data_IF_881785491370
#
_entry.id   IF_881785491370
#
_cell.length_a   1.000
_cell.length_b   1.000
_cell.length_c   1.000
_cell.angle_alpha   90.00
_cell.angle_beta   90.00
_cell.angle_gamma   90.00
#
_symmetry.space_group_name_H-M   'P 1'
#
loop_
_entity.id
_entity.type
_entity.pdbx_description
1 polymer ?
#
# COMPACT_ATOMS: atom_id res chain seq x y z
N UNK A 1 1.12 6.01 -26.60
CA UNK A 1 0.34 6.55 -26.46
C UNK A 1 -0.22 7.36 -25.49
N UNK A 2 -0.53 8.99 -25.85
CA UNK A 2 -0.59 10.15 -24.55
C UNK A 2 -2.00 9.49 -23.51
N UNK A 3 -1.17 9.71 -22.41
CA UNK A 3 -2.44 9.44 -21.25
C UNK A 3 -3.42 10.38 -21.59
N UNK A 4 -4.75 9.87 -20.95
CA UNK A 4 -5.94 11.31 -21.02
C UNK A 4 -5.70 11.55 -19.37
N UNK A 5 -6.52 12.35 -19.37
CA UNK A 5 -6.41 13.16 -18.19
C UNK A 5 -6.96 12.63 -17.07
N UNK A 6 -7.61 12.06 -17.31
CA UNK A 6 -8.23 11.47 -15.86
C UNK A 6 -7.62 9.81 -15.82
N UNK A 7 -6.56 9.36 -16.46
CA UNK A 7 -5.17 8.51 -16.22
C UNK A 7 -4.77 8.87 -15.68
N UNK A 8 -3.94 10.21 -15.65
CA UNK A 8 -2.91 11.18 -14.99
C UNK A 8 -3.30 11.44 -13.30
N UNK A 9 -4.62 12.01 -13.55
CA UNK A 9 -5.22 12.21 -12.32
C UNK A 9 -4.97 11.01 -10.88
N UNK A 10 -5.88 9.76 -12.18
CA UNK A 10 -6.32 8.45 -10.93
C UNK A 10 -4.54 8.14 -10.91
N UNK A 11 -3.36 8.27 -11.58
CA UNK A 11 -2.03 8.02 -11.14
C UNK A 11 -1.55 8.85 -10.11
N UNK A 12 -1.74 10.34 -10.03
CA UNK A 12 -1.49 11.17 -9.25
C UNK A 12 -2.20 11.09 -7.94
N UNK A 13 -3.55 10.73 -7.94
CA UNK A 13 -4.01 10.67 -6.63
C UNK A 13 -3.30 9.22 -6.19
N UNK A 14 -2.90 8.01 -7.15
CA UNK A 14 -2.52 6.66 -6.40
C UNK A 14 -1.22 7.29 -5.61
N UNK A 15 -0.25 8.09 -6.18
CA UNK A 15 1.16 8.08 -5.90
C UNK A 15 0.82 9.01 -4.68
N UNK A 16 0.07 10.04 -4.14
CA UNK A 16 -0.79 10.88 -3.23
C UNK A 16 -0.59 10.33 -2.27
N UNK A 17 -1.66 9.11 -2.27
CA UNK A 17 -2.65 8.34 -1.71
C UNK A 17 -0.75 7.41 -0.85
N UNK A 18 -0.05 6.74 -1.44
CA UNK A 18 1.35 6.35 -0.97
C UNK A 18 1.71 7.32 -0.65
N UNK A 19 2.17 7.68 -0.36
CA UNK A 19 3.23 8.80 -0.02
C UNK A 19 2.61 9.21 1.15
N UNK A 20 1.47 9.61 1.65
CA UNK A 20 0.72 10.33 2.37
C UNK A 20 0.27 9.06 3.43
N UNK A 21 0.21 7.92 3.21
CA UNK A 21 -0.02 6.65 3.71
C UNK A 21 1.67 6.44 4.64
N UNK A 22 2.69 6.89 3.95
CA UNK A 22 4.20 6.11 4.39
C UNK A 22 4.61 7.26 5.33
N UNK A 23 4.10 8.86 4.96
CA UNK A 23 4.96 9.98 5.83
C UNK A 23 3.96 9.85 7.25
N UNK A 24 2.53 9.71 7.35
CA UNK A 24 1.47 8.93 8.12
C UNK A 24 2.31 7.92 8.86
N UNK A 25 2.59 7.19 8.14
CA UNK A 25 3.31 5.60 8.96
C UNK A 25 4.57 6.00 9.66
N UNK A 26 5.52 6.51 9.20
CA UNK A 26 6.65 7.19 10.00
C UNK A 26 6.40 8.27 11.03
N UNK A 27 5.56 8.87 11.08
CA UNK A 27 5.21 9.51 12.28
C UNK A 27 4.57 8.69 13.12
N UNK A 28 3.99 7.53 13.17
CA UNK A 28 3.62 6.48 14.32
C UNK A 28 4.39 5.60 14.45
N UNK A 29 5.21 5.22 13.49
CA UNK A 29 6.67 4.55 13.78
C UNK A 29 7.17 5.18 14.91
N UNK A 30 7.28 6.35 15.07
CA UNK A 30 8.43 6.81 15.99
C UNK A 30 7.76 7.11 17.65
N UNK A 31 6.21 6.82 17.38
CA UNK A 31 5.86 6.29 18.46
C UNK A 31 6.37 4.98 19.83
N UNK A 32 6.79 4.31 18.80
CA UNK A 32 7.37 2.99 19.46
C UNK A 32 6.05 2.26 19.57
N UNK A 33 4.59 2.59 19.42
CA UNK A 33 2.99 1.76 19.49
C UNK A 33 3.19 0.62 18.44
N UNK A 34 4.28 0.29 16.92
CA UNK A 34 4.26 -0.36 16.20
C UNK A 34 5.17 -1.19 16.29
N UNK A 35 4.62 -2.66 16.13
CA UNK A 35 5.72 -3.48 16.81
C UNK A 35 6.54 -3.77 15.22
N UNK A 36 8.01 -4.23 15.38
CA UNK A 36 9.10 -4.65 14.94
C UNK A 36 9.40 -3.79 13.75
N UNK A 37 8.93 -3.93 12.07
CA UNK A 37 10.24 -2.74 11.29
C UNK A 37 8.99 -2.52 10.17
N UNK A 38 9.11 -1.43 9.53
CA UNK A 38 8.17 -0.89 8.46
C UNK A 38 9.62 -0.46 7.29
N UNK A 39 9.18 -0.55 6.63
CA UNK A 39 9.73 -0.31 4.53
C UNK A 39 9.01 0.76 4.13
N UNK A 40 8.99 1.59 4.26
CA UNK A 40 8.46 2.94 3.29
C UNK A 40 8.68 2.88 2.09
N UNK A 41 7.37 2.97 1.13
CA UNK A 41 7.05 2.84 -0.29
C UNK A 41 7.74 4.41 -0.74
N UNK A 42 7.93 5.28 0.26
CA UNK A 42 8.04 6.77 -0.47
C UNK A 42 9.44 6.85 -1.08
N UNK A 43 9.21 7.44 -2.39
CA UNK A 43 10.48 7.62 -3.69
C UNK A 43 9.77 6.94 -4.48
N UNK A 44 9.23 5.81 -4.23
CA UNK A 44 8.77 4.62 -5.37
C UNK A 44 7.60 4.45 -6.22
N UNK A 45 6.68 5.43 -5.87
CA UNK A 45 5.20 5.51 -6.35
C UNK A 45 4.65 5.12 -7.47
N UNK A 46 5.48 5.65 -8.20
CA UNK A 46 5.53 5.71 -10.08
C UNK A 46 5.54 3.78 -10.16
N UNK A 47 6.37 3.11 -9.43
CA UNK A 47 6.24 1.63 -9.90
C UNK A 47 5.04 1.02 -9.55
N UNK A 48 4.60 1.18 -8.49
CA UNK A 48 3.23 0.94 -8.01
C UNK A 48 1.97 1.34 -8.95
N UNK A 49 1.89 2.62 -8.82
CA UNK A 49 1.08 3.46 -9.56
C UNK A 49 0.78 2.68 -11.07
N UNK A 50 2.37 2.79 -11.73
CA UNK A 50 2.36 2.40 -13.16
C UNK A 50 2.10 0.90 -13.52
N UNK A 51 2.55 0.22 -12.95
CA UNK A 51 2.45 -1.38 -12.94
C UNK A 51 0.67 -1.61 -12.68
N UNK A 52 0.42 -1.22 -11.32
CA UNK A 52 -1.26 -1.72 -11.12
C UNK A 52 -2.31 -1.28 -12.45
N UNK A 53 -1.51 0.28 -12.59
CA UNK A 53 -2.48 0.86 -13.45
C UNK A 53 -2.94 -0.40 -14.83
N UNK A 54 -2.22 -1.17 -15.22
CA UNK A 54 -2.32 -1.73 -16.37
C UNK A 54 -2.37 -3.63 -16.06
N UNK A 55 -2.49 -3.68 -14.74
CA UNK A 55 -3.05 -5.12 -13.93
C UNK A 55 -5.13 -5.19 -13.56
N UNK A 56 -5.52 -5.87 -14.52
CA UNK A 56 -7.11 -6.07 -14.14
C UNK A 56 -6.91 -6.18 -12.98
N UNK A 57 -8.33 -6.53 -12.79
CA UNK A 57 -8.44 -7.13 -11.17
C UNK A 57 -8.27 -8.87 -10.91
N UNK A 58 -8.61 -9.49 -11.69
CA UNK A 58 -7.67 -10.81 -11.59
C UNK A 58 -6.24 -10.98 -11.83
N UNK A 59 -5.90 -10.20 -11.91
CA UNK A 59 -4.26 -9.99 -12.69
C UNK A 59 -3.23 -9.98 -10.53
N UNK A 60 -2.78 -11.47 -10.64
CA UNK A 60 -2.08 -11.25 -8.98
C UNK A 60 -0.59 -10.28 -9.13
N UNK A 61 -0.11 -10.30 -7.83
CA UNK A 61 0.74 -8.82 -7.96
C UNK A 61 1.51 -10.13 -6.12
N UNK A 62 2.64 -10.30 -6.49
CA UNK A 62 3.59 -10.28 -5.23
C UNK A 62 4.53 -9.27 -4.95
N UNK A 63 4.51 -8.81 -3.73
CA UNK A 63 5.61 -7.70 -3.36
C UNK A 63 6.67 -8.50 -2.22
N UNK A 64 7.67 -7.82 -2.14
CA UNK A 64 8.69 -7.98 -1.19
C UNK A 64 8.15 -6.93 0.36
N UNK A 65 9.10 -7.33 1.29
CA UNK A 65 9.04 -6.18 2.56
C UNK A 65 8.80 -4.53 2.57
N UNK A 66 8.66 -4.07 1.24
CA UNK A 66 8.26 -2.76 0.68
C UNK A 66 6.88 -2.62 0.14
N UNK A 67 5.49 -3.36 0.51
CA UNK A 67 4.97 -3.88 -0.06
C UNK A 67 3.75 -2.61 -0.19
N UNK A 68 3.75 -1.78 1.03
CA UNK A 68 2.47 -0.88 0.93
C UNK A 68 2.38 0.12 -0.25
N UNK A 69 3.03 0.28 -1.14
CA UNK A 69 2.58 0.95 -2.56
C UNK A 69 2.02 0.26 -3.44
N UNK A 70 2.08 -1.07 -3.57
CA UNK A 70 1.31 -2.35 -4.15
C UNK A 70 -0.20 -2.56 -3.66
N UNK A 71 0.05 -2.51 -2.81
CA UNK A 71 -1.42 -3.26 -1.74
C UNK A 71 -2.20 -1.74 -2.43
N UNK A 72 -1.54 -0.70 -2.16
CA UNK A 72 -2.52 0.72 -1.97
C UNK A 72 -3.12 0.79 -3.50
N UNK A 73 -1.90 0.76 -4.43
CA UNK A 73 -2.42 0.59 -5.84
C UNK A 73 -3.55 -0.14 -6.64
N UNK A 74 -3.60 -1.62 -5.50
CA UNK A 74 -4.59 -2.88 -6.30
C UNK A 74 -5.52 -3.15 -5.64
N UNK A 75 -5.85 -1.52 -4.55
CA UNK A 75 -6.84 -1.15 -3.96
C UNK A 75 -7.37 -2.07 -2.65
N UNK A 76 -6.45 -2.08 -1.85
CA UNK A 76 -6.22 -2.30 -0.53
C UNK A 76 -6.84 -1.11 0.72
N UNK A 77 -7.63 -1.28 1.62
CA UNK A 77 -7.66 -0.12 2.22
C UNK A 77 -7.17 0.03 2.86
N UNK A 78 -6.29 1.49 3.07
CA UNK A 78 -5.77 2.15 3.71
C UNK A 78 -5.54 2.08 5.12
N UNK A 79 -7.15 2.15 5.99
CA UNK A 79 -6.98 2.14 6.97
C UNK A 79 -7.19 0.29 7.41
N UNK A 80 -7.61 -0.45 6.53
CA UNK A 80 -7.25 -1.68 7.24
C UNK A 80 -5.82 -2.14 7.10
N UNK A 81 -5.11 -1.61 5.95
CA UNK A 81 -3.33 -1.55 6.33
C UNK A 81 -2.75 -1.22 7.47
N UNK A 82 -2.91 -0.15 7.90
CA UNK A 82 -2.57 0.31 9.09
C UNK A 82 -3.15 -0.36 9.99
N UNK A 83 -4.24 -0.77 10.44
CA UNK A 83 -5.02 -1.97 11.50
C UNK A 83 -3.66 -3.27 11.42
N UNK A 84 -3.14 -3.52 10.18
CA UNK A 84 -2.98 -4.51 9.86
C UNK A 84 -1.72 -4.65 10.83
N UNK A 85 -0.62 -3.08 10.29
CA UNK A 85 0.66 -2.64 10.83
C UNK A 85 0.90 -2.76 11.96
N UNK A 86 -0.37 -2.06 12.87
CA UNK A 86 -0.38 -2.04 14.54
C UNK A 86 -0.95 -3.61 14.99
N UNK A 87 -1.00 -4.75 14.34
CA UNK A 87 -1.64 -5.81 15.01
C UNK A 87 -2.43 -5.97 15.40
N UNK A 88 -3.94 -5.28 15.26
CA UNK A 88 -4.99 -4.74 15.23
C UNK A 88 -5.54 -6.22 14.86
N UNK A 89 -6.91 -6.86 15.22
CA UNK A 89 -7.99 -7.77 14.61
C UNK A 89 -8.59 -7.74 13.52
N UNK A 90 -9.01 -6.04 12.99
CA UNK A 90 -9.51 -5.79 12.09
C UNK A 90 -8.36 -5.25 11.13
N UNK A 91 -7.19 -5.84 10.64
CA UNK A 91 -6.00 -5.75 10.00
C UNK A 91 -6.41 -6.71 8.64
N UNK A 92 -6.03 -6.76 7.61
CA UNK A 92 -6.06 -7.16 6.33
C UNK A 92 -6.22 -9.20 6.62
N UNK A 93 -4.69 -9.37 7.42
CA UNK A 93 -4.40 -10.45 8.03
C UNK A 93 -4.86 -10.66 9.39
N UNK A 94 -6.07 -10.22 9.67
CA UNK A 94 -6.18 -10.06 11.42
C UNK A 94 -4.92 -9.80 12.51
N UNK A 95 -3.95 -8.95 11.86
CA UNK A 95 -3.15 -8.69 12.47
C UNK A 95 -2.00 -9.02 13.09
N UNK A 96 -1.44 -10.62 12.39
CA UNK A 96 -0.55 -10.88 12.01
C UNK A 96 0.65 -10.79 11.07
N UNK A 97 0.38 -10.43 10.23
CA UNK A 97 1.56 -10.47 9.00
C UNK A 97 2.42 -8.95 9.55
N UNK A 98 1.39 -7.91 10.01
CA UNK A 98 2.64 -6.73 10.12
C UNK A 98 2.64 -5.79 8.72
N UNK A 99 4.02 -5.04 8.99
CA UNK A 99 4.20 -4.45 7.52
C UNK A 99 4.41 -4.86 6.42
N UNK A 100 5.04 -5.69 6.65
CA UNK A 100 6.20 -6.85 5.85
C UNK A 100 5.13 -7.56 4.83
N UNK A 101 3.87 -8.21 5.23
CA UNK A 101 3.07 -9.50 5.47
C UNK A 101 1.83 -8.97 5.10
N UNK A 102 1.39 -7.90 4.87
CA UNK A 102 -0.02 -6.95 4.33
C UNK A 102 -0.41 -8.25 2.88
N UNK A 103 -1.71 -8.83 2.74
CA UNK A 103 -1.87 -9.28 1.55
C UNK A 103 -3.42 -9.12 1.84
N UNK A 104 -4.19 -9.31 0.89
CA UNK A 104 -5.48 -9.40 0.51
C UNK A 104 -5.96 -9.94 -1.00
N UNK A 105 -6.31 -11.79 -1.04
CA UNK A 105 -6.32 -12.13 -1.76
C UNK A 105 -7.89 -11.91 -2.61
N UNK A 106 -8.42 -11.17 -1.88
CA UNK A 106 -9.50 -10.38 -2.92
C UNK A 106 -8.92 -9.33 -4.16
N UNK A 107 -7.89 -8.74 -3.87
CA UNK A 107 -7.03 -7.73 -4.65
C UNK A 107 -6.16 -8.11 -5.79
N UNK A 108 -5.77 -9.54 -5.60
CA UNK A 108 -5.30 -10.31 -6.73
C UNK A 108 -3.64 -10.31 -5.77
#
# INVERSE_FOLDING_TARGET
MQQSRDELLRAYRTMRLVREFDERLHVEFKTGEIPGFVHLYAGEEAVAAGICAHLEAKDHIASTHRGHGHCIAKGCAPEAMMAEIYGRAAGLCGGKGGSMHIADLSKG
#
